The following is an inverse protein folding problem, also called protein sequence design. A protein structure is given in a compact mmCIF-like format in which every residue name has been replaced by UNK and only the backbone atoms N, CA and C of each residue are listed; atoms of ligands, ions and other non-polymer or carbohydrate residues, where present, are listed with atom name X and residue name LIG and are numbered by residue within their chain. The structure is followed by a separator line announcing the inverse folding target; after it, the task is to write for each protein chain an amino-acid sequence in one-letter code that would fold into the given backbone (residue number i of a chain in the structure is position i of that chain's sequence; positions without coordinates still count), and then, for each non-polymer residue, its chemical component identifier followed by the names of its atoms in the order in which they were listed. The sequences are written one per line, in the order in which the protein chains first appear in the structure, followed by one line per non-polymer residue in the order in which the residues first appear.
data_IF_067423303171
#
_entry.id   IF_067423303171
#
_cell.length_a   1.000
_cell.length_b   1.000
_cell.length_c   1.000
_cell.angle_alpha   90.00
_cell.angle_beta   90.00
_cell.angle_gamma   90.00
#
_symmetry.space_group_name_H-M   'P 1'
#
loop_
_entity.id
_entity.type
_entity.pdbx_description
1 polymer ?
#
# COMPACT_ATOMS: atom_id res chain seq x y z
N UNK A 1 -17.01 -18.93 -30.87
CA UNK A 1 -15.62 -18.56 -29.92
C UNK A 1 -15.83 -18.48 -28.72
N UNK A 2 -15.68 -19.23 -27.77
CA UNK A 2 -15.46 -19.47 -26.11
C UNK A 2 -14.39 -18.15 -25.61
N UNK A 3 -14.40 -17.23 -25.30
CA UNK A 3 -13.52 -16.65 -24.20
C UNK A 3 -13.06 -17.39 -23.15
N UNK A 4 -12.24 -18.24 -23.45
CA UNK A 4 -12.09 -19.12 -22.47
C UNK A 4 -10.86 -19.08 -21.48
N UNK A 5 -10.26 -17.72 -21.33
CA UNK A 5 -9.45 -17.35 -20.47
C UNK A 5 -9.25 -15.09 -20.73
N UNK A 6 -9.44 -14.80 -19.39
CA UNK A 6 -9.40 -13.21 -19.49
C UNK A 6 -8.19 -12.72 -18.66
N UNK A 7 -7.25 -12.12 -19.06
CA UNK A 7 -5.86 -11.62 -18.12
C UNK A 7 -6.49 -10.07 -17.92
N UNK A 8 -6.67 -9.80 -16.16
CA UNK A 8 -6.30 -8.27 -16.50
C UNK A 8 -5.41 -8.32 -15.56
N UNK A 9 -4.81 -6.88 -15.76
CA UNK A 9 -3.90 -6.22 -14.51
C UNK A 9 -3.93 -5.09 -14.22
N UNK A 10 -3.96 -5.44 -12.38
CA UNK A 10 -5.20 -4.18 -12.14
C UNK A 10 -3.69 -3.10 -11.86
N UNK A 11 -2.90 -3.07 -12.02
CA UNK A 11 -1.91 -2.31 -11.11
C UNK A 11 -0.86 -2.38 -9.62
N UNK A 12 -2.12 -3.37 -9.21
CA UNK A 12 -2.04 -3.69 -7.89
C UNK A 12 -0.60 -3.64 -6.93
N UNK A 13 0.00 -2.80 -6.98
CA UNK A 13 1.51 -2.54 -6.09
C UNK A 13 0.97 -2.82 -4.67
N UNK A 14 2.05 -3.09 -3.93
CA UNK A 14 2.31 -3.05 -2.48
C UNK A 14 1.79 -1.30 -2.43
N UNK A 15 1.24 -0.66 -1.31
CA UNK A 15 0.92 0.69 -0.70
C UNK A 15 1.39 0.68 0.32
N UNK A 16 1.94 2.23 0.19
CA UNK A 16 2.28 2.95 1.87
C UNK A 16 1.73 2.74 2.84
N UNK A 17 1.82 2.18 4.07
CA UNK A 17 0.73 2.43 5.12
C UNK A 17 0.09 3.98 5.65
N UNK A 18 0.66 5.32 4.84
CA UNK A 18 0.11 6.68 4.93
C UNK A 18 -1.01 6.60 4.08
N UNK A 19 -1.24 6.01 2.65
CA UNK A 19 -2.02 6.43 1.77
C UNK A 19 -3.48 5.63 1.53
N UNK A 20 -2.97 4.56 3.22
CA UNK A 20 -3.92 3.49 2.95
C UNK A 20 -4.85 4.40 3.77
N UNK A 21 -6.41 4.08 4.24
CA UNK A 21 -7.00 4.30 5.54
C UNK A 21 -7.01 3.55 6.65
N UNK A 22 -6.64 3.89 7.39
CA UNK A 22 -6.97 3.14 8.89
C UNK A 22 -6.40 3.78 9.94
N UNK A 23 -5.78 3.34 11.22
CA UNK A 23 -5.34 3.79 12.16
C UNK A 23 -3.74 3.35 12.31
N UNK A 24 -2.63 4.16 12.50
CA UNK A 24 -1.39 3.76 12.54
C UNK A 24 -1.15 3.74 14.31
N UNK A 25 -1.19 2.38 14.96
CA UNK A 25 -0.34 1.86 16.19
C UNK A 25 1.10 2.34 16.47
N UNK A 26 1.16 3.15 17.66
CA UNK A 26 2.00 3.43 18.35
C UNK A 26 2.53 5.17 18.57
N UNK A 27 3.86 5.71 18.95
CA UNK A 27 3.93 6.78 19.19
C UNK A 27 4.89 7.07 17.73
N UNK A 28 4.60 8.40 17.45
CA UNK A 28 5.68 9.58 17.45
C UNK A 28 6.77 9.32 17.99
N UNK A 29 8.46 9.43 18.03
CA UNK A 29 9.26 9.43 18.60
C UNK A 29 9.35 11.15 18.62
N UNK A 30 9.50 11.76 19.82
CA UNK A 30 10.37 13.05 19.78
C UNK A 30 11.85 12.77 19.14
N UNK A 31 12.41 14.35 18.89
CA UNK A 31 14.05 14.33 18.47
C UNK A 31 14.90 14.37 19.43
N UNK A 32 15.91 13.47 19.39
CA UNK A 32 16.94 13.38 20.44
C UNK A 32 18.04 14.46 20.83
N UNK A 33 17.78 15.03 21.67
CA UNK A 33 18.74 16.43 22.20
C UNK A 33 19.67 15.42 23.38
N UNK A 34 19.72 15.12 23.78
CA UNK A 34 21.50 14.62 24.62
C UNK A 34 22.09 14.61 24.01
N UNK A 35 23.45 14.97 24.59
CA UNK A 35 24.67 15.21 24.31
C UNK A 35 25.72 14.73 25.46
N UNK A 36 26.83 14.68 25.18
CA UNK A 36 27.74 13.97 26.00
C UNK A 36 28.15 14.91 26.86
N UNK A 37 28.66 14.98 28.06
CA UNK A 37 29.00 16.51 28.78
C UNK A 37 30.16 16.72 28.71
N UNK A 38 31.35 15.42 28.27
CA UNK A 38 32.49 15.64 28.20
C UNK A 38 32.72 16.39 26.75
N UNK A 39 32.28 15.33 25.38
CA UNK A 39 32.37 16.66 24.43
C UNK A 39 31.51 17.13 23.48
N UNK A 40 30.83 17.31 24.14
CA UNK A 40 29.26 17.93 23.55
C UNK A 40 28.84 17.25 22.39
N UNK A 41 29.27 16.13 22.20
CA UNK A 41 28.84 15.69 20.86
C UNK A 41 27.50 15.11 21.21
N UNK A 42 26.41 14.41 20.23
CA UNK A 42 25.53 14.03 20.57
C UNK A 42 25.16 12.07 20.83
N UNK A 43 25.24 11.95 21.79
CA UNK A 43 24.98 10.67 22.29
C UNK A 43 23.97 9.68 21.37
N UNK A 44 23.99 8.47 21.04
CA UNK A 44 23.58 7.20 20.53
C UNK A 44 22.48 7.36 21.10
N UNK A 45 20.90 7.72 20.95
CA UNK A 45 19.73 7.49 21.25
C UNK A 45 19.53 5.75 21.44
N UNK A 46 19.12 5.06 22.63
CA UNK A 46 19.26 4.34 23.13
C UNK A 46 17.37 4.04 22.53
N UNK A 47 17.06 3.28 21.27
CA UNK A 47 16.16 2.86 20.92
C UNK A 47 15.77 1.53 21.39
N UNK A 48 14.60 1.19 22.11
CA UNK A 48 14.07 0.21 22.06
C UNK A 48 12.99 -0.17 20.76
N UNK A 49 12.75 -0.80 20.26
CA UNK A 49 11.98 -1.51 19.22
C UNK A 49 10.64 -1.48 19.84
N UNK A 50 9.52 -0.31 19.36
CA UNK A 50 8.66 -0.93 19.29
C UNK A 50 7.95 -0.87 18.74
N UNK A 51 7.07 -2.54 18.13
CA UNK A 51 6.38 -2.96 17.31
C UNK A 51 5.52 -1.46 16.70
N UNK A 52 5.68 -1.19 15.84
CA UNK A 52 4.38 -0.31 15.29
C UNK A 52 3.91 -0.80 14.45
N UNK A 53 2.02 -0.41 14.38
CA UNK A 53 1.51 -0.99 13.71
C UNK A 53 0.51 -0.42 13.15
N UNK A 54 -0.30 -1.30 11.82
CA UNK A 54 -1.31 -0.76 11.57
C UNK A 54 -2.88 -1.48 11.23
N UNK A 55 -3.84 -0.76 11.50
CA UNK A 55 -5.57 -1.37 11.52
C UNK A 55 -6.46 -1.10 10.85
N UNK A 56 -6.28 -1.52 9.76
CA UNK A 56 -7.48 -1.16 8.11
C UNK A 56 -8.57 -0.64 8.77
N UNK A 57 -9.10 0.30 7.92
CA UNK A 57 -10.79 0.70 8.37
C UNK A 57 -11.81 -0.23 7.46
N UNK A 58 -11.31 -0.83 6.70
CA UNK A 58 -12.29 -2.30 5.83
C UNK A 58 -11.81 -3.77 6.26
N UNK A 59 -12.71 -4.67 6.40
CA UNK A 59 -12.51 -5.75 6.11
C UNK A 59 -11.02 -6.40 5.41
N UNK A 60 -10.93 -5.86 3.85
CA UNK A 60 -10.34 -6.31 3.12
C UNK A 60 -8.63 -6.67 3.52
N UNK A 61 -8.30 -6.68 4.39
CA UNK A 61 -6.70 -6.15 5.14
C UNK A 61 -6.77 -6.26 6.27
N UNK A 62 -6.05 -6.97 6.74
CA UNK A 62 -5.98 -7.64 8.49
C UNK A 62 -4.77 -6.74 9.06
N UNK A 63 -5.18 -6.11 10.22
CA UNK A 63 -4.17 -5.45 11.00
C UNK A 63 -2.86 -6.12 11.21
N UNK A 64 -1.73 -5.28 11.40
CA UNK A 64 -0.44 -6.39 11.36
C UNK A 64 0.30 -4.97 12.10
N UNK A 65 1.17 -5.41 12.46
CA UNK A 65 2.73 -4.76 13.08
C UNK A 65 4.09 -5.44 12.28
N UNK A 66 4.69 -4.38 12.21
CA UNK A 66 5.80 -4.00 11.32
C UNK A 66 7.16 -4.22 12.36
N UNK A 67 7.87 -5.04 12.27
CA UNK A 67 9.09 -5.32 12.65
C UNK A 67 10.08 -4.42 12.47
N UNK A 68 11.14 -4.07 13.31
CA UNK A 68 11.81 -2.89 13.17
C UNK A 68 11.28 -1.47 13.21
N UNK A 69 9.68 -0.98 13.19
CA UNK A 69 8.95 -0.20 12.81
C UNK A 69 9.04 0.99 13.57
N UNK A 70 9.20 1.63 13.52
CA UNK A 70 8.50 2.95 13.91
C UNK A 70 7.40 3.57 13.60
N UNK A 71 6.92 4.80 14.23
CA UNK A 71 5.91 5.68 13.85
C UNK A 71 6.23 6.79 13.54
N UNK A 72 6.13 7.24 12.56
CA UNK A 72 7.11 8.79 12.07
C UNK A 72 5.67 9.53 11.40
N UNK A 73 6.39 11.07 10.36
CA UNK A 73 5.36 11.81 9.59
C UNK A 73 6.51 11.59 8.42
N UNK A 74 5.38 11.86 7.62
CA UNK A 74 6.28 11.61 5.97
C UNK A 74 7.21 13.06 5.79
N UNK A 75 8.57 13.47 5.06
CA UNK A 75 8.51 14.55 4.96
C UNK A 75 7.52 15.25 3.86
N UNK A 76 7.06 15.04 3.27
CA UNK A 76 6.35 16.08 2.20
C UNK A 76 5.44 16.01 1.94
N UNK A 77 4.60 15.09 2.91
CA UNK A 77 2.96 15.73 3.20
C UNK A 77 2.58 15.78 4.55
N UNK A 78 3.64 15.26 5.68
CA UNK A 78 3.55 15.81 7.23
C UNK A 78 2.45 14.66 7.75
N UNK A 79 2.39 13.63 7.14
CA UNK A 79 1.31 12.26 7.22
C UNK A 79 1.75 11.98 8.12
N UNK A 80 0.92 10.96 8.80
CA UNK A 80 2.20 10.01 10.07
C UNK A 80 1.88 8.44 9.00
N UNK A 81 2.98 7.94 9.21
CA UNK A 81 3.23 6.78 8.62
C UNK A 81 3.93 5.86 9.62
N UNK A 82 4.21 4.53 9.32
CA UNK A 82 5.28 3.89 9.81
C UNK A 82 6.47 3.91 8.73
N UNK A 83 7.18 3.31 9.48
CA UNK A 83 9.04 3.40 8.56
C UNK A 83 9.50 2.33 9.26
N UNK A 84 10.02 1.46 8.55
CA UNK A 84 10.94 -0.02 9.03
C UNK A 84 12.41 0.48 8.63
N UNK A 85 13.59 0.32 10.15
CA UNK A 85 14.69 1.01 10.02
C UNK A 85 15.17 -0.54 9.63
N UNK A 86 16.08 -0.24 8.85
CA UNK A 86 17.39 -1.60 8.46
C UNK A 86 18.49 -1.64 9.50
N UNK A 87 18.82 -2.86 10.45
CA UNK A 87 19.24 -2.80 11.48
C UNK A 87 20.66 -2.56 11.26
N UNK A 88 21.25 -2.97 10.03
CA UNK A 88 23.13 -3.12 9.39
C UNK A 88 23.29 -1.80 8.81
N UNK A 89 22.22 -1.00 8.01
CA UNK A 89 22.68 0.08 7.29
C UNK A 89 22.14 1.22 8.17
N UNK A 90 20.24 1.14 9.36
CA UNK A 90 20.32 2.28 9.66
C UNK A 90 19.36 3.37 8.96
N UNK A 91 19.10 2.99 7.57
CA UNK A 91 18.47 3.92 6.47
C UNK A 91 16.76 3.43 6.94
N UNK A 92 15.88 3.91 6.69
CA UNK A 92 15.04 4.00 6.97
C UNK A 92 13.91 3.98 5.44
N UNK A 93 12.78 3.00 5.55
CA UNK A 93 12.01 3.00 3.98
C UNK A 93 10.19 3.47 4.80
N UNK A 94 9.44 3.45 3.83
CA UNK A 94 7.99 3.36 4.48
C UNK A 94 7.59 2.13 3.86
N UNK A 95 7.21 1.77 5.46
CA UNK A 95 6.19 0.57 5.34
C UNK A 95 4.74 0.17 4.15
N UNK A 96 5.43 -1.08 3.70
CA UNK A 96 4.68 -0.96 2.73
C UNK A 96 3.40 -2.26 2.80
N UNK A 97 2.07 -2.41 2.06
CA UNK A 97 1.30 -3.56 2.49
C UNK A 97 0.98 -3.60 1.13
N UNK A 98 1.38 -5.18 0.91
CA UNK A 98 0.42 -6.02 -0.24
C UNK A 98 -0.81 -5.94 -0.32
N UNK A 99 -1.41 -5.45 -1.06
CA UNK A 99 -2.87 -5.72 -1.33
C UNK A 99 -3.37 -6.19 -2.60
N UNK A 100 -2.30 -6.47 -3.81
CA UNK A 100 -2.67 -7.89 -4.63
C UNK A 100 -3.62 -8.82 -4.63
N UNK A 101 -3.25 -9.59 -3.75
CA UNK A 101 -4.22 -10.63 -3.84
C UNK A 101 -5.31 -10.65 -2.80
N UNK A 102 -5.58 -9.70 -1.73
CA UNK A 102 -7.15 -9.34 -1.11
C UNK A 102 -7.86 -8.49 -2.15
N UNK A 103 -7.42 -7.62 -2.87
CA UNK A 103 -8.45 -6.98 -3.89
C UNK A 103 -8.56 -7.94 -4.83
N UNK A 104 -7.21 -9.41 -5.68
CA UNK A 104 -8.17 -10.06 -6.42
C UNK A 104 -9.13 -10.46 -6.27
N UNK A 105 -9.04 -11.33 -4.94
CA UNK A 105 -9.81 -12.21 -4.39
C UNK A 105 -11.53 -11.47 -4.19
N UNK A 106 -11.29 -10.10 -3.90
CA UNK A 106 -12.52 -9.49 -3.56
C UNK A 106 -13.07 -9.20 -4.96
N UNK A 107 -12.68 -8.92 -5.97
CA UNK A 107 -12.76 -8.58 -7.38
C UNK A 107 -13.55 -9.89 -8.22
N UNK A 108 -12.67 -10.83 -7.89
CA UNK A 108 -13.36 -12.11 -8.27
C UNK A 108 -14.96 -12.60 -7.53
N UNK A 109 -15.16 -12.41 -6.67
CA UNK A 109 -16.25 -12.51 -5.57
C UNK A 109 -17.33 -11.65 -5.83
N UNK A 110 -16.95 -10.49 -6.10
CA UNK A 110 -18.36 -9.38 -6.04
C UNK A 110 -18.59 -8.86 -7.68
N UNK A 111 -17.45 -8.80 -8.38
CA UNK A 111 -17.13 -7.79 -9.82
C UNK A 111 -17.03 -8.56 -10.56
N UNK A 112 -16.75 -9.83 -10.73
CA UNK A 112 -16.52 -10.65 -11.80
C UNK A 112 -18.15 -11.20 -12.82
N UNK A 113 -18.59 -11.11 -12.19
CA UNK A 113 -19.64 -11.32 -13.10
C UNK A 113 -21.02 -10.22 -13.36
N UNK A 114 -20.62 -8.82 -12.80
CA UNK A 114 -21.01 -7.62 -13.43
C UNK A 114 -19.96 -7.44 -13.77
N UNK A 115 -18.53 -7.43 -14.23
CA UNK A 115 -17.74 -6.88 -15.02
C UNK A 115 -17.53 -7.30 -16.47
N UNK A 116 -17.73 -8.71 -16.47
CA UNK A 116 -17.93 -9.44 -17.71
C UNK A 116 -19.42 -8.62 -18.60
N UNK A 117 -20.13 -8.33 -17.96
CA UNK A 117 -21.44 -7.77 -19.15
C UNK A 117 -20.91 -6.35 -19.16
N UNK A 118 -20.07 -5.37 -18.65
CA UNK A 118 -19.52 -4.01 -18.75
C UNK A 118 -18.85 -4.44 -19.83
N UNK A 119 -18.31 -5.29 -19.67
CA UNK A 119 -16.45 -5.32 -20.56
C UNK A 119 -17.96 -5.61 -22.15
N UNK A 120 -18.71 -6.83 -22.30
CA UNK A 120 -19.24 -7.55 -23.35
C UNK A 120 -20.14 -6.09 -24.07
N UNK A 121 -20.36 -5.39 -23.38
CA UNK A 121 -21.08 -4.17 -23.95
C UNK A 121 -20.23 -3.29 -24.37
N UNK A 122 -19.32 -2.52 -23.79
CA UNK A 122 -17.89 -2.35 -24.50
C UNK A 122 -17.86 -2.44 -25.74
N UNK A 123 -17.35 -4.03 -25.31
CA UNK A 123 -16.91 -4.71 -26.71
C UNK A 123 -17.99 -4.53 -28.03
N UNK A 124 -18.76 -4.85 -27.35
CA UNK A 124 -19.83 -4.56 -28.64
C UNK A 124 -20.28 -4.21 -29.42
N UNK A 125 -20.44 -2.69 -28.50
CA UNK A 125 -20.15 -1.40 -28.65
C UNK A 125 -18.94 -0.97 -29.85
N UNK A 126 -18.19 -1.25 -29.28
CA UNK A 126 -17.03 -1.03 -29.98
C UNK A 126 -16.57 -1.54 -31.38
N UNK A 127 -16.91 -2.42 -31.48
CA UNK A 127 -16.89 -3.71 -32.96
C UNK A 127 -18.15 -3.23 -33.55
N UNK A 128 -19.12 -2.75 -33.06
CA UNK A 128 -20.57 -2.18 -34.07
C UNK A 128 -19.71 -1.13 -34.25
N UNK A 129 -18.76 -0.08 -33.96
CA UNK A 129 -18.55 1.39 -34.04
C UNK A 129 -17.48 1.04 -35.43
N UNK A 130 -16.52 -0.20 -35.79
CA UNK A 130 -15.39 -0.25 -36.58
C UNK A 130 -16.06 -0.86 -37.45
N UNK A 131 -17.06 -1.29 -37.39
CA UNK A 131 -17.72 -1.98 -38.78
C UNK A 131 -18.68 -1.15 -39.28
N UNK A 132 -19.34 -0.31 -38.44
CA UNK A 132 -19.97 1.40 -38.97
C UNK A 132 -18.93 1.87 -39.95
N UNK A 133 -17.70 1.80 -39.14
CA UNK A 133 -16.55 2.50 -39.79
C UNK A 133 -16.04 2.30 -40.72
N UNK A 134 -15.90 1.16 -41.06
CA UNK A 134 -15.46 0.08 -42.38
C UNK A 134 -13.53 -0.47 -41.75
N UNK A 135 -13.28 0.06 -40.75
CA UNK A 135 -12.16 -0.56 -39.99
C UNK A 135 -11.85 -1.96 -39.89
N UNK A 136 -11.19 -2.17 -40.96
CA UNK A 136 -10.97 -3.76 -41.04
C UNK A 136 -10.07 -4.10 -39.93
N UNK A 137 -10.47 -4.71 -39.10
CA UNK A 137 -9.34 -5.83 -37.91
C UNK A 137 -9.00 -6.62 -38.77
#
# INVERSE_FOLDING_TARGET
SQLDNFRLWFGLNAIKVKDLKGRINGRVRPHHTRRDKSTGRYIKARRQAENAGFTPKGSLLSPRTFENGEVARSRRENRRTVVIRDPDTRRTREAEVDIYEPMLNYIEDNAFAEAMEIFRHHFETDLRGRVKARISV
#
